data_IF_461555500957
#
_entry.id   IF_461555500957
#
_cell.length_a   1.000
_cell.length_b   1.000
_cell.length_c   1.000
_cell.angle_alpha   90.00
_cell.angle_beta   90.00
_cell.angle_gamma   90.00
#
_symmetry.space_group_name_H-M   'P 1'
#
loop_
_entity.id
_entity.type
_entity.pdbx_description
1 polymer ?
#
# COMPACT_ATOMS: atom_id res chain seq x y z
N UNK A 1 -0.44 -2.34 -19.78
CA UNK A 1 -1.31 -3.06 -18.64
C UNK A 1 -1.30 -2.12 -17.36
N UNK A 2 -2.42 -1.62 -17.33
CA UNK A 2 -2.35 -0.81 -15.66
C UNK A 2 -1.73 -1.48 -14.74
N UNK A 3 -0.89 -1.53 -13.99
CA UNK A 3 -0.26 -1.96 -12.75
C UNK A 3 -1.40 -2.37 -11.52
N UNK A 4 -1.59 -3.24 -11.40
CA UNK A 4 -2.77 -3.63 -10.48
C UNK A 4 -1.99 -3.14 -9.12
N UNK A 5 -1.03 -2.87 -8.69
CA UNK A 5 -0.95 -1.74 -7.50
C UNK A 5 0.11 -1.15 -7.98
N UNK A 6 0.05 0.29 -7.84
CA UNK A 6 1.48 1.69 -7.88
C UNK A 6 1.63 1.64 -6.37
N UNK A 7 2.88 1.21 -6.55
CA UNK A 7 3.78 2.12 -5.41
C UNK A 7 4.23 3.49 -5.87
N UNK A 8 3.87 4.21 -4.93
CA UNK A 8 4.35 5.86 -5.11
C UNK A 8 4.77 6.78 -4.08
N UNK A 9 5.17 5.80 -2.89
CA UNK A 9 6.10 6.63 -2.28
C UNK A 9 7.17 5.30 -1.31
N UNK A 10 8.02 4.96 -1.31
CA UNK A 10 8.86 4.47 -0.38
C UNK A 10 10.04 4.95 0.83
N UNK A 11 9.92 4.24 1.80
CA UNK A 11 10.95 4.77 2.74
C UNK A 11 11.89 3.48 2.92
N UNK A 12 12.30 3.21 4.40
CA UNK A 12 13.24 2.27 4.40
C UNK A 12 12.49 1.24 5.45
N UNK A 13 11.48 1.74 6.34
CA UNK A 13 10.60 1.17 6.93
C UNK A 13 9.01 1.30 6.67
N UNK A 14 9.01 2.29 5.62
CA UNK A 14 7.31 2.57 5.12
C UNK A 14 7.12 2.26 3.46
N UNK A 15 5.64 2.22 3.12
CA UNK A 15 5.57 2.14 1.73
C UNK A 15 4.10 2.59 1.83
N UNK A 16 4.14 3.40 0.09
CA UNK A 16 2.20 3.79 0.03
C UNK A 16 2.20 3.66 -1.21
N UNK A 17 0.87 2.72 -1.16
CA UNK A 17 0.80 2.30 -2.23
C UNK A 17 -0.72 2.34 -3.01
N UNK A 18 -0.98 2.49 -4.10
CA UNK A 18 -2.54 2.66 -4.64
C UNK A 18 -2.58 1.81 -5.15
N UNK A 19 -4.27 0.87 -4.89
CA UNK A 19 -4.72 -0.50 -5.18
C UNK A 19 -5.91 0.06 -5.63
N UNK A 20 -6.89 -0.60 -6.51
CA UNK A 20 -7.73 -1.64 -6.71
C UNK A 20 -8.92 -1.74 -5.32
N UNK A 21 -9.84 -0.73 -5.20
CA UNK A 21 -10.77 -1.00 -3.84
C UNK A 21 -11.27 -1.56 -3.51
N UNK A 22 -11.46 -3.32 -4.26
CA UNK A 22 -11.71 -5.01 -3.95
C UNK A 22 -10.83 -5.79 -3.50
N UNK A 23 -9.38 -4.60 -3.30
CA UNK A 23 -8.64 -5.25 -3.31
C UNK A 23 -7.95 -5.41 -1.78
N UNK A 24 -7.94 -6.21 -0.76
CA UNK A 24 -7.66 -6.66 0.57
C UNK A 24 -6.22 -6.77 0.96
N UNK A 25 -6.13 -6.04 2.11
CA UNK A 25 -4.82 -5.17 2.60
C UNK A 25 -3.49 -6.38 2.45
N UNK A 26 -3.98 -7.72 2.55
CA UNK A 26 -2.96 -8.92 2.47
C UNK A 26 -2.57 -9.33 0.85
N UNK A 27 -3.74 -8.88 0.31
CA UNK A 27 -3.01 -9.09 -1.54
C UNK A 27 -2.83 -7.78 -2.03
N UNK A 28 -2.79 -6.72 -1.41
CA UNK A 28 -2.13 -5.27 -2.03
C UNK A 28 -0.33 -5.80 -0.57
N UNK A 29 -0.38 -6.20 0.26
CA UNK A 29 1.23 -5.95 0.62
C UNK A 29 1.91 -7.56 0.13
N UNK A 30 1.02 -8.64 -0.78
CA UNK A 30 1.86 -9.04 -1.23
C UNK A 30 2.25 -9.30 -2.74
N UNK A 31 1.07 -8.00 -3.13
CA UNK A 31 1.92 -7.49 -4.65
C UNK A 31 3.09 -6.35 -4.16
N UNK A 32 2.79 -5.88 -3.29
CA UNK A 32 3.71 -4.57 -3.23
C UNK A 32 5.36 -5.81 -2.89
N UNK A 33 5.28 -6.59 -2.31
CA UNK A 33 6.51 -7.23 -1.75
C UNK A 33 7.19 -8.15 -2.85
N UNK A 34 6.13 -8.47 -3.87
CA UNK A 34 6.92 -8.94 -5.49
C UNK A 34 7.58 -8.13 -6.35
N UNK A 35 6.59 -6.85 -6.04
CA UNK A 35 7.35 -5.89 -7.32
C UNK A 35 8.30 -4.94 -6.74
N UNK A 36 8.04 -4.74 -5.24
CA UNK A 36 9.03 -4.07 -5.11
C UNK A 36 9.37 -4.37 -3.14
N UNK A 37 10.19 -5.56 -3.00
CA UNK A 37 10.67 -6.36 -1.71
C UNK A 37 11.22 -5.17 -0.11
N UNK A 38 10.76 -5.34 0.56
CA UNK A 38 11.16 -4.70 1.82
C UNK A 38 12.58 -4.85 2.28
N UNK A 39 13.49 -5.56 1.45
CA UNK A 39 14.88 -6.01 2.12
C UNK A 39 14.72 -7.01 3.32
N UNK A 40 13.68 -6.84 4.26
CA UNK A 40 13.57 -7.82 5.35
C UNK A 40 12.83 -9.20 5.35
N UNK A 41 13.64 -9.95 6.09
CA UNK A 41 12.76 -11.25 6.26
C UNK A 41 11.38 -11.20 6.69
N UNK A 42 10.93 -10.03 6.96
CA UNK A 42 9.38 -10.24 7.46
C UNK A 42 8.83 -9.52 6.17
N UNK A 43 8.90 -9.38 5.25
CA UNK A 43 8.08 -8.72 4.41
C UNK A 43 7.50 -7.05 4.32
N UNK A 44 6.84 -7.12 3.66
CA UNK A 44 5.57 -5.88 3.83
C UNK A 44 4.72 -6.29 4.03
N UNK A 45 3.86 -5.56 5.67
CA UNK A 45 2.58 -5.69 6.25
C UNK A 45 2.06 -4.52 6.05
N UNK A 46 0.47 -4.39 6.15
CA UNK A 46 -0.35 -3.39 5.90
C UNK A 46 -0.32 -2.73 7.86
N UNK A 47 0.41 -1.33 7.50
CA UNK A 47 0.31 -0.64 8.74
C UNK A 47 -1.01 0.04 9.95
N UNK A 48 -0.88 -0.55 10.69
CA UNK A 48 -2.01 0.00 11.73
C UNK A 48 -2.36 0.90 12.00
N UNK A 49 -1.57 1.97 11.39
CA UNK A 49 -1.46 3.90 11.64
C UNK A 49 -2.44 4.21 10.87
N UNK A 50 -2.90 5.25 11.06
CA UNK A 50 -3.24 5.86 9.84
C UNK A 50 -2.34 7.08 9.31
N UNK A 51 -2.61 7.60 8.07
CA UNK A 51 -1.58 8.35 7.69
C UNK A 51 -1.68 9.19 8.36
N UNK A 52 -0.05 9.94 7.78
CA UNK A 52 0.54 11.16 8.30
C UNK A 52 -0.57 12.60 8.27
N UNK A 53 -1.55 12.92 7.72
CA UNK A 53 -2.41 13.46 7.28
C UNK A 53 -3.88 13.32 8.44
N UNK A 54 -4.26 12.00 8.85
CA UNK A 54 -5.04 11.84 9.46
C UNK A 54 -5.62 10.91 9.12
N UNK A 55 -5.81 10.51 7.78
CA UNK A 55 -6.82 9.88 7.18
C UNK A 55 -6.63 8.10 7.24
N UNK A 56 -7.61 7.53 7.87
CA UNK A 56 -7.78 5.91 8.22
C UNK A 56 -6.68 5.03 6.91
N UNK A 57 -6.53 4.19 7.35
CA UNK A 57 -5.77 3.06 6.56
C UNK A 57 -6.44 1.98 6.18
N UNK A 58 -7.09 1.84 4.84
CA UNK A 58 -6.78 2.33 3.85
C UNK A 58 -7.96 3.59 4.15
N UNK A 59 -7.44 4.26 3.19
CA UNK A 59 -8.35 5.67 2.70
C UNK A 59 -8.73 5.72 1.18
N UNK A 60 -9.93 6.08 0.57
CA UNK A 60 -9.83 6.62 -0.42
C UNK A 60 -9.00 6.95 -1.71
N UNK A 61 -9.13 6.70 -3.19
CA UNK A 61 -8.07 7.52 -3.70
C UNK A 61 -8.79 8.85 -4.39
N UNK A 62 -7.61 9.83 -3.98
CA UNK A 62 -8.10 11.35 -4.06
C UNK A 62 -8.15 11.48 -6.16
N UNK A 63 -7.49 10.67 -6.79
CA UNK A 63 -7.71 10.64 -8.14
C UNK A 63 -8.86 10.00 -8.53
N UNK A 64 -9.12 8.59 -8.10
CA UNK A 64 -9.76 7.37 -8.61
C UNK A 64 -10.32 6.90 -8.14
N UNK A 65 -11.76 6.81 -7.64
CA UNK A 65 -13.26 6.70 -6.67
C UNK A 65 -12.67 5.01 -6.63
N UNK A 66 -12.69 3.99 -7.85
CA UNK A 66 -12.09 2.81 -7.60
C UNK A 66 -10.94 2.40 -6.94
N UNK A 67 -9.90 3.36 -6.74
CA UNK A 67 -8.79 2.80 -6.08
C UNK A 67 -8.92 3.52 -4.65
N UNK A 68 -7.77 2.79 -3.53
CA UNK A 68 -7.64 3.18 -1.95
C UNK A 68 -6.15 3.21 -2.11
N UNK A 69 -5.52 4.15 -1.44
CA UNK A 69 -4.20 4.13 -0.44
C UNK A 69 -4.00 2.96 0.55
N UNK A 70 -3.05 3.13 0.60
CA UNK A 70 -2.55 1.93 2.10
C UNK A 70 -1.70 2.56 1.85
N UNK A 71 -1.13 2.38 3.51
CA UNK A 71 0.62 2.35 3.61
C UNK A 71 0.72 0.86 4.86
N UNK A 72 1.63 0.58 3.89
CA UNK A 72 2.51 -0.33 4.32
C UNK A 72 3.78 -0.19 5.54
N UNK A 73 4.26 -1.34 5.98
CA UNK A 73 5.53 -1.31 7.44
C UNK A 73 6.17 -2.54 7.01
N UNK A 74 7.76 -2.64 7.44
CA UNK A 74 8.30 -3.73 7.35
C UNK A 74 9.05 -3.72 8.33
#
# INVERSE_FOLDING_TARGET
MAEIVQVYARGLLMCSACAPAEMDGPAVAAAVSRDHPSGTELGWAIAKEPFRDGEPNPCPCNVDAARRHWLLEC
#
